data_IF_204961817616
#
_entry.id   IF_204961817616
#
_cell.length_a   1.000
_cell.length_b   1.000
_cell.length_c   1.000
_cell.angle_alpha   90.00
_cell.angle_beta   90.00
_cell.angle_gamma   90.00
#
_symmetry.space_group_name_H-M   'P 1'
#
loop_
_entity.id
_entity.type
_entity.pdbx_description
1 polymer ?
#
# COMPACT_ATOMS: atom_id res chain seq x y z
N UNK A 1 -14.90 -4.54 27.41
CA UNK A 1 -14.47 -5.24 25.97
C UNK A 1 -14.83 -4.64 24.64
N UNK A 2 -16.25 -3.32 24.75
CA UNK A 2 -16.72 -3.15 23.76
C UNK A 2 -15.45 -1.82 23.13
N UNK A 3 -15.12 -0.99 24.48
CA UNK A 3 -14.33 -0.37 24.70
C UNK A 3 -12.99 -0.27 24.46
N UNK A 4 -12.60 -1.49 24.73
CA UNK A 4 -11.25 -1.92 24.05
C UNK A 4 -11.21 -2.12 23.00
N UNK A 5 -11.89 -3.05 22.66
CA UNK A 5 -11.88 -3.50 21.14
C UNK A 5 -12.48 -1.53 20.11
N UNK A 6 -13.06 -0.90 20.34
CA UNK A 6 -13.02 0.18 19.61
C UNK A 6 -11.57 1.18 20.28
N UNK A 7 -11.05 0.79 21.02
CA UNK A 7 -9.29 1.54 21.20
C UNK A 7 -8.38 0.64 20.10
N UNK A 8 -8.42 -0.46 20.09
CA UNK A 8 -7.55 -1.39 19.28
C UNK A 8 -8.06 -1.20 18.02
N UNK A 9 -9.35 -0.90 17.43
CA UNK A 9 -9.78 -0.88 15.58
C UNK A 9 -9.00 0.56 15.36
N UNK A 10 -9.12 1.80 16.71
CA UNK A 10 -8.52 3.32 16.21
C UNK A 10 -7.05 3.07 16.08
N UNK A 11 -6.55 2.57 16.83
CA UNK A 11 -4.70 2.27 16.74
C UNK A 11 -4.38 1.72 15.63
N UNK A 12 -4.94 0.87 15.00
CA UNK A 12 -5.08 -0.21 13.91
C UNK A 12 -5.15 1.01 12.41
N UNK A 13 -6.48 1.66 12.61
CA UNK A 13 -6.77 2.20 11.73
C UNK A 13 -5.77 3.19 11.36
N UNK A 14 -5.04 4.36 12.44
CA UNK A 14 -3.89 4.66 12.76
C UNK A 14 -2.50 3.86 11.67
N UNK A 15 -2.37 3.10 12.10
CA UNK A 15 -1.35 2.34 11.54
C UNK A 15 -1.48 2.06 10.16
N UNK A 16 -2.62 1.74 9.34
CA UNK A 16 -2.79 1.94 7.98
C UNK A 16 -2.36 2.72 7.49
N UNK A 17 -3.08 4.31 8.49
CA UNK A 17 -3.59 5.48 7.65
C UNK A 17 -1.71 6.20 7.91
N UNK A 18 -1.11 5.86 8.38
CA UNK A 18 0.90 5.89 8.69
C UNK A 18 1.11 5.09 7.49
N UNK A 19 1.03 4.33 7.25
CA UNK A 19 1.25 3.17 6.57
C UNK A 19 1.99 3.30 5.32
N UNK A 20 -0.04 4.13 4.71
CA UNK A 20 0.00 4.84 3.50
C UNK A 20 0.77 5.79 3.60
N UNK A 21 0.49 6.68 4.63
CA UNK A 21 1.52 7.98 4.02
C UNK A 21 2.85 7.81 3.92
N UNK A 22 3.41 6.80 4.31
CA UNK A 22 4.79 6.43 3.75
C UNK A 22 5.18 6.02 2.93
N UNK A 23 4.17 5.49 1.75
CA UNK A 23 4.32 5.10 0.51
C UNK A 23 4.23 6.55 -0.37
N UNK A 24 3.54 7.61 0.16
CA UNK A 24 4.15 8.81 -0.47
C UNK A 24 5.34 9.47 -0.90
N UNK A 25 6.38 9.02 0.39
CA UNK A 25 7.85 9.39 -0.13
C UNK A 25 8.01 8.76 -1.08
N UNK A 26 7.72 7.46 -1.30
CA UNK A 26 8.16 6.59 -2.59
C UNK A 26 8.06 7.04 -4.05
N UNK A 27 6.96 7.82 -4.55
CA UNK A 27 6.62 8.47 -5.42
C UNK A 27 7.70 9.09 -5.95
N UNK A 28 7.76 10.63 -5.02
CA UNK A 28 8.92 11.11 -5.44
C UNK A 28 10.24 10.89 -5.41
N UNK A 29 11.07 9.84 -4.48
CA UNK A 29 12.22 9.01 -4.64
C UNK A 29 11.92 8.16 -6.09
N UNK A 30 11.30 7.50 -7.10
CA UNK A 30 11.46 6.98 -7.55
C UNK A 30 11.16 7.86 -9.04
N UNK A 31 10.13 8.95 -9.10
CA UNK A 31 10.92 9.93 -10.15
C UNK A 31 12.23 10.79 -10.17
N UNK A 32 12.69 10.56 -8.47
CA UNK A 32 14.23 11.14 -8.47
C UNK A 32 15.35 10.40 -8.97
N UNK A 33 14.99 8.96 -8.84
CA UNK A 33 16.08 7.84 -9.32
C UNK A 33 15.48 7.32 -11.20
N UNK A 34 14.59 7.69 -12.09
CA UNK A 34 14.46 7.58 -12.75
C UNK A 34 15.18 8.96 -13.69
N UNK A 35 15.02 9.96 -12.83
CA UNK A 35 15.86 11.30 -13.62
C UNK A 35 17.15 11.46 -13.77
N UNK A 36 17.98 10.49 -12.67
CA UNK A 36 18.94 10.26 -12.32
C UNK A 36 19.74 8.93 -13.31
N UNK A 37 18.87 8.64 -14.22
CA UNK A 37 19.32 7.57 -15.40
C UNK A 37 18.44 5.92 -14.59
N UNK A 38 18.53 5.62 -13.41
CA UNK A 38 17.49 4.52 -13.19
C UNK A 38 16.74 3.62 -13.82
N UNK A 39 17.01 2.55 -14.18
CA UNK A 39 15.67 1.27 -14.93
C UNK A 39 14.49 1.70 -13.90
N UNK A 40 13.56 1.39 -14.04
CA UNK A 40 12.67 0.72 -13.25
C UNK A 40 12.71 -0.33 -12.47
N UNK A 41 13.70 -1.36 -13.06
CA UNK A 41 13.55 -2.62 -12.77
C UNK A 41 15.14 -2.34 -11.47
N UNK A 42 16.13 -2.00 -11.39
CA UNK A 42 16.86 -0.92 -10.25
C UNK A 42 15.80 -1.01 -9.39
N UNK A 43 15.06 0.17 -9.90
CA UNK A 43 14.16 0.76 -8.58
C UNK A 43 13.41 0.05 -7.73
N UNK A 44 12.96 -1.00 -8.46
CA UNK A 44 12.35 -2.22 -8.06
C UNK A 44 13.26 -3.22 -6.79
N UNK A 45 14.05 -3.92 -7.37
CA UNK A 45 15.51 -4.56 -6.87
C UNK A 45 15.89 -3.66 -5.62
N UNK A 46 16.01 -2.38 -6.18
CA UNK A 46 17.07 -1.80 -4.59
C UNK A 46 15.74 -1.23 -3.59
N UNK A 47 14.73 -1.36 -3.56
CA UNK A 47 13.64 -1.18 -2.92
C UNK A 47 13.58 -2.33 -2.11
N UNK A 48 13.37 -3.72 -3.13
CA UNK A 48 12.58 -4.75 -2.05
C UNK A 48 14.43 -5.60 -1.35
N UNK A 49 15.30 -5.33 -1.92
CA UNK A 49 16.54 -5.56 -1.07
C UNK A 49 17.15 -4.96 0.18
N UNK A 50 16.82 -3.65 -0.30
CA UNK A 50 17.52 -2.67 0.95
C UNK A 50 15.99 -3.14 1.86
N UNK A 51 15.04 -3.19 1.82
CA UNK A 51 14.23 -3.22 2.76
C UNK A 51 14.48 -4.97 3.32
N UNK A 52 14.51 -6.07 2.45
CA UNK A 52 15.31 -7.05 3.34
C UNK A 52 16.20 -6.85 4.36
N UNK A 53 17.57 -6.23 3.91
CA UNK A 53 18.55 -5.84 5.05
C UNK A 53 18.12 -5.13 6.02
N UNK A 54 17.19 -4.05 6.05
CA UNK A 54 16.56 -3.41 7.01
C UNK A 54 15.57 -4.52 8.05
N UNK A 55 14.62 -5.09 7.27
CA UNK A 55 13.99 -5.98 8.17
C UNK A 55 15.04 -7.31 9.18
N UNK A 56 15.89 -7.63 8.30
CA UNK A 56 17.22 -8.54 8.65
C UNK A 56 18.06 -8.12 10.30
N UNK A 57 18.58 -6.42 9.82
CA UNK A 57 18.82 -6.38 10.64
C UNK A 57 18.30 -5.75 12.02
N UNK A 58 16.27 -5.44 11.83
CA UNK A 58 15.02 -5.00 13.04
C UNK A 58 15.17 -6.53 13.84
N UNK A 59 15.17 -8.13 13.15
CA UNK A 59 15.58 -9.41 13.06
C UNK A 59 16.76 -9.33 14.43
N UNK A 60 18.02 -9.11 13.82
CA UNK A 60 18.96 -9.24 14.70
C UNK A 60 18.60 -8.73 16.22
N UNK A 61 18.57 -7.01 15.88
CA UNK A 61 18.29 -6.31 17.19
C UNK A 61 17.41 -6.84 18.05
N UNK A 62 16.12 -7.70 17.62
CA UNK A 62 15.14 -8.64 18.33
C UNK A 62 16.09 -9.97 18.82
N UNK A 63 16.72 -10.30 18.08
CA UNK A 63 17.38 -11.25 18.77
C UNK A 63 18.59 -10.93 19.76
N UNK A 64 19.05 -10.09 19.59
CA UNK A 64 19.82 -9.61 21.00
C UNK A 64 19.08 -9.50 21.84
N UNK A 65 17.90 -8.90 22.04
CA UNK A 65 17.20 -8.24 23.04
C UNK A 65 16.37 -9.77 23.76
N UNK A 66 16.94 -11.22 23.56
CA UNK A 66 16.19 -12.27 23.51
C UNK A 66 15.26 -12.60 23.17
N UNK A 67 14.57 -12.15 22.12
CA UNK A 67 13.00 -12.38 21.33
C UNK A 67 13.68 -12.90 19.84
N UNK A 68 13.92 -13.71 20.11
CA UNK A 68 14.43 -14.56 18.86
C UNK A 68 13.81 -15.47 18.10
N UNK A 69 14.17 -15.30 16.84
CA UNK A 69 13.52 -16.44 15.92
C UNK A 69 12.45 -17.33 16.42
N UNK A 70 11.04 -17.79 15.75
CA UNK A 70 10.20 -18.40 16.07
C UNK A 70 10.17 -19.25 14.88
N UNK A 71 10.53 -20.64 15.27
CA UNK A 71 10.18 -21.89 14.36
C UNK A 71 9.01 -21.33 13.52
N UNK A 72 8.52 -21.55 12.17
CA UNK A 72 7.54 -21.08 11.48
C UNK A 72 7.03 -22.69 10.75
N UNK A 73 6.29 -23.38 10.92
CA UNK A 73 5.85 -23.88 9.85
C UNK A 73 5.70 -24.03 8.20
N UNK A 74 6.12 -24.40 6.97
CA UNK A 74 6.68 -24.48 5.85
C UNK A 74 5.39 -23.42 5.44
N UNK A 75 4.25 -24.20 5.14
CA UNK A 75 3.14 -23.45 5.19
C UNK A 75 2.90 -22.05 5.24
N UNK A 76 2.96 -21.78 6.78
CA UNK A 76 3.20 -20.71 7.21
C UNK A 76 3.96 -19.26 6.53
N UNK A 77 5.18 -19.93 6.42
CA UNK A 77 6.76 -19.21 5.88
C UNK A 77 6.23 -18.78 4.19
N UNK A 78 5.28 -19.99 3.40
CA UNK A 78 5.26 -19.97 2.60
C UNK A 78 3.60 -18.56 2.42
N UNK A 79 2.91 -18.74 3.06
CA UNK A 79 1.80 -17.75 2.56
C UNK A 79 2.43 -16.20 2.61
N UNK A 80 3.75 -16.05 4.16
CA UNK A 80 4.04 -14.65 3.87
C UNK A 80 5.29 -14.46 2.81
N UNK A 81 6.25 -15.52 2.61
CA UNK A 81 6.94 -15.18 1.08
C UNK A 81 5.96 -14.60 -0.27
N UNK A 82 4.77 -15.79 -0.21
CA UNK A 82 3.89 -15.49 -1.63
C UNK A 82 3.12 -14.01 -1.43
N UNK A 83 3.19 -13.17 0.15
CA UNK A 83 2.42 -12.24 0.20
C UNK A 83 3.46 -11.04 -0.07
N UNK A 84 5.10 -11.58 -0.32
CA UNK A 84 6.31 -10.26 -0.72
C UNK A 84 5.95 -10.63 -2.19
N UNK A 85 5.83 -11.82 -2.55
CA UNK A 85 5.15 -12.04 -4.46
C UNK A 85 4.49 -11.04 -4.56
N UNK A 86 3.29 -10.69 -3.84
CA UNK A 86 2.05 -9.87 -4.50
C UNK A 86 3.00 -8.27 -4.01
N UNK A 87 3.59 -8.22 -2.94
CA UNK A 87 3.48 -6.72 -3.09
C UNK A 87 5.21 -6.26 -3.85
N UNK A 88 5.65 -7.33 -4.62
CA UNK A 88 6.78 -6.83 -5.59
C UNK A 88 5.73 -7.11 -6.54
N UNK A 89 4.64 -7.73 -7.25
CA UNK A 89 4.18 -7.46 -8.30
C UNK A 89 3.57 -6.01 -8.58
N UNK A 90 2.92 -5.88 -7.06
CA UNK A 90 2.55 -4.04 -7.09
C UNK A 90 3.37 -3.46 -7.79
N UNK A 91 4.03 -3.40 -7.02
CA UNK A 91 5.94 -2.59 -7.17
C UNK A 91 6.46 -2.68 -9.09
N UNK A 92 6.03 -3.27 -9.42
CA UNK A 92 6.63 -4.26 -10.79
C UNK A 92 5.98 -3.28 -11.57
N UNK A 93 4.79 -3.69 -11.43
CA UNK A 93 2.95 -3.01 -12.18
C UNK A 93 3.07 -1.62 -12.01
N UNK A 94 3.38 -0.98 -10.96
CA UNK A 94 3.17 0.47 -10.94
C UNK A 94 4.18 1.45 -11.65
N UNK A 95 5.68 0.50 -11.40
CA UNK A 95 7.01 1.49 -11.82
C UNK A 95 7.05 1.06 -13.74
N UNK A 96 6.78 0.08 -13.68
CA UNK A 96 6.77 0.00 -15.24
C UNK A 96 5.10 0.83 -15.77
N UNK A 97 4.16 1.13 -15.50
CA UNK A 97 3.57 2.03 -15.95
C UNK A 97 4.00 3.69 -16.07
N UNK A 98 4.73 3.99 -14.49
CA UNK A 98 5.43 5.43 -14.47
C UNK A 98 6.26 5.71 -15.40
N UNK A 99 7.21 4.47 -16.32
CA UNK A 99 7.89 3.98 -17.32
C UNK A 99 7.33 4.67 -18.76
N UNK A 100 5.67 4.43 -18.47
CA UNK A 100 5.14 4.62 -19.84
C UNK A 100 4.15 5.93 -19.51
N UNK A 101 4.01 6.44 -18.52
CA UNK A 101 3.11 7.25 -18.17
C UNK A 101 3.93 8.43 -17.65
N UNK A 102 3.00 9.87 -17.64
CA UNK A 102 3.15 10.73 -16.18
C UNK A 102 2.56 10.03 -15.15
N UNK A 103 3.80 10.27 -14.03
CA UNK A 103 3.37 9.88 -12.49
C UNK A 103 1.92 10.00 -12.13
N UNK A 104 1.41 11.30 -12.57
CA UNK A 104 -0.19 11.59 -11.91
C UNK A 104 -1.12 10.65 -12.98
N UNK A 105 -1.11 9.97 -13.80
CA UNK A 105 -2.05 8.94 -14.66
C UNK A 105 -1.41 7.96 -13.83
N UNK A 106 -0.36 7.26 -13.49
CA UNK A 106 -0.01 5.90 -13.01
C UNK A 106 -0.45 6.02 -11.72
N UNK A 107 -0.07 7.02 -10.93
CA UNK A 107 -1.25 7.45 -9.51
C UNK A 107 -2.35 6.96 -9.34
N UNK A 108 -2.98 7.94 -10.39
CA UNK A 108 -4.63 7.60 -10.12
C UNK A 108 -5.04 6.63 -10.51
N UNK A 109 -4.52 5.26 -11.39
CA UNK A 109 -4.71 4.05 -11.73
C UNK A 109 -4.35 3.37 -10.64
N UNK A 110 -3.43 3.30 -9.63
CA UNK A 110 -3.22 2.69 -8.84
C UNK A 110 -4.14 3.46 -7.30
N UNK A 111 -4.43 4.07 -7.54
CA UNK A 111 -5.33 4.29 -6.80
C UNK A 111 -6.99 3.75 -6.53
N UNK A 112 -7.02 2.86 -7.97
CA UNK A 112 -8.58 2.31 -8.58
C UNK A 112 -8.48 1.18 -7.39
N UNK A 113 -7.26 0.61 -6.38
CA UNK A 113 -7.12 -0.18 -5.26
C UNK A 113 -8.73 0.36 -4.11
N UNK A 114 -8.75 1.48 -4.37
CA UNK A 114 -9.88 1.81 -3.44
C UNK A 114 -10.94 1.19 -3.48
N UNK A 115 -12.35 1.32 -4.23
CA UNK A 115 -13.18 0.76 -4.54
C UNK A 115 -12.59 -1.18 -4.78
N UNK A 116 -11.64 -1.41 -5.53
CA UNK A 116 -11.71 -2.95 -5.90
C UNK A 116 -11.35 -3.30 -4.39
N UNK A 117 -10.40 -3.19 -3.05
CA UNK A 117 -11.09 -3.25 -1.92
C UNK A 117 -11.97 -3.18 -1.19
N UNK A 118 -12.77 -2.74 -1.69
CA UNK A 118 -14.29 -2.79 -1.12
C UNK A 118 -15.34 -3.98 -2.21
N UNK A 119 -14.80 -3.94 -3.24
CA UNK A 119 -15.54 -5.23 -3.99
C UNK A 119 -14.94 -6.83 -3.59
N UNK A 120 -13.36 -6.77 -3.32
CA UNK A 120 -12.51 -7.80 -2.50
C UNK A 120 -13.91 -8.39 -0.93
N UNK A 121 -13.74 -7.11 -0.10
CA UNK A 121 -14.59 -7.18 0.74
C UNK A 121 -15.85 -7.80 0.53
N UNK A 122 -16.72 -7.54 -0.41
CA UNK A 122 -17.81 -7.74 -0.79
C UNK A 122 -17.70 -9.60 -0.97
N UNK A 123 -17.11 -9.71 -1.74
CA UNK A 123 -17.11 -11.39 -2.41
C UNK A 123 -16.50 -12.11 -1.42
N UNK A 124 -16.23 -11.36 -0.27
CA UNK A 124 -15.54 -12.22 0.80
C UNK A 124 -16.16 -12.52 2.45
N UNK A 125 -16.98 -11.72 2.30
CA UNK A 125 -17.46 -11.70 3.33
C UNK A 125 -19.63 -11.76 2.77
N UNK A 126 -19.58 -11.81 1.74
CA UNK A 126 -20.93 -12.15 0.80
C UNK A 126 -21.34 -10.84 1.69
N UNK A 127 -21.39 -9.54 1.83
CA UNK A 127 -22.48 -9.08 2.71
C UNK A 127 -22.05 -7.56 1.85
N UNK A 128 -23.04 -6.77 1.54
CA UNK A 128 -23.18 -5.32 0.95
C UNK A 128 -21.76 -4.46 1.71
N UNK A 129 -21.26 -3.70 1.42
CA UNK A 129 -20.52 -2.47 1.88
C UNK A 129 -21.32 -1.55 2.20
N UNK A 130 -21.24 -1.07 3.74
CA UNK A 130 -21.63 0.47 4.03
C UNK A 130 -21.87 1.07 3.76
N UNK A 131 -22.58 1.74 3.07
CA UNK A 131 -23.02 3.33 2.52
C UNK A 131 -21.63 4.35 2.44
N UNK A 132 -21.32 4.58 3.64
CA UNK A 132 -20.21 5.35 4.11
C UNK A 132 -18.91 4.57 3.62
N UNK A 133 -18.61 3.56 3.46
CA UNK A 133 -17.52 2.94 3.09
C UNK A 133 -17.55 2.93 1.34
N UNK A 134 -18.64 3.09 0.34
CA UNK A 134 -18.78 3.63 -0.82
C UNK A 134 -18.77 5.13 -1.26
N UNK A 135 -19.12 5.80 -0.11
CA UNK A 135 -19.22 7.68 -0.47
C UNK A 135 -18.07 7.66 -0.39
N UNK A 136 -16.93 7.19 0.72
CA UNK A 136 -16.01 7.70 1.09
C UNK A 136 -14.75 7.14 0.27
N UNK A 137 -14.97 5.79 -0.91
CA UNK A 137 -14.22 5.57 -1.78
C UNK A 137 -14.64 6.48 -3.47
N UNK A 138 -15.87 6.92 -3.61
CA UNK A 138 -16.20 8.01 -4.41
C UNK A 138 -15.76 9.42 -4.13
N UNK A 139 -15.48 9.64 -2.53
CA UNK A 139 -14.64 11.39 -2.52
C UNK A 139 -13.77 11.07 -2.84
N UNK A 140 -12.45 9.88 -2.15
CA UNK A 140 -11.41 9.43 -2.91
C UNK A 140 -10.76 9.70 -3.69
N UNK A 141 -11.63 8.93 -4.50
CA UNK A 141 -11.76 8.70 -6.36
C UNK A 141 -11.94 9.60 -7.05
N UNK A 142 -12.79 10.56 -6.43
CA UNK A 142 -12.99 12.20 -7.44
C UNK A 142 -11.79 13.39 -6.72
N UNK A 143 -11.09 12.84 -5.19
CA UNK A 143 -10.18 13.74 -4.47
C UNK A 143 -8.37 13.36 -5.20
N UNK A 144 -8.88 11.95 -6.06
CA UNK A 144 -7.37 11.99 -6.67
C UNK A 144 -7.42 12.24 -7.93
N UNK A 145 -8.63 12.38 -8.85
CA UNK A 145 -8.67 12.93 -9.90
C UNK A 145 -8.31 14.29 -9.73
N UNK A 146 -8.43 15.21 -9.12
CA UNK A 146 -7.99 16.83 -8.67
C UNK A 146 -6.56 16.81 -7.81
N UNK A 147 -6.14 15.58 -7.05
CA UNK A 147 -4.85 16.22 -6.74
C UNK A 147 -4.01 15.71 -7.23
N UNK A 148 -3.90 14.42 -8.44
CA UNK A 148 -2.98 14.07 -9.54
C UNK A 148 -2.92 15.06 -10.45
N UNK A 149 -4.10 16.12 -10.88
CA UNK A 149 -4.03 17.08 -11.93
C UNK A 149 -4.43 15.90 -13.50
N UNK A 150 -4.58 14.69 -13.53
CA UNK A 150 -5.33 13.88 -14.70
C UNK A 150 -5.79 14.53 -15.06
N UNK A 151 -7.00 15.89 -14.83
CA UNK A 151 -7.93 16.16 -15.41
C UNK A 151 -7.56 17.52 -16.06
N UNK A 152 -6.24 17.75 -16.40
CA UNK A 152 -6.13 18.82 -17.12
C UNK A 152 -4.83 17.93 -18.78
N UNK A 153 -4.52 16.78 -18.13
CA UNK A 153 -3.85 16.02 -19.54
C UNK A 153 -5.07 15.03 -20.26
N UNK A 154 -5.87 14.61 -19.46
CA UNK A 154 -6.70 13.88 -19.96
C UNK A 154 -6.15 12.53 -20.33
N UNK A 155 -6.70 11.49 -20.53
CA UNK A 155 -6.20 10.19 -21.15
C UNK A 155 -6.06 9.97 -22.33
N UNK A 156 -6.06 10.72 -23.47
CA UNK A 156 -6.08 10.62 -25.05
C UNK A 156 -4.64 10.81 -25.31
N UNK A 157 -3.82 9.64 -25.78
CA UNK A 157 -2.49 9.90 -26.23
C UNK A 157 -1.35 8.81 -25.44
N UNK A 158 -2.12 8.31 -23.90
CA UNK A 158 -1.26 7.47 -23.21
C UNK A 158 -0.85 5.83 -24.48
N UNK A 159 0.07 5.52 -23.94
CA UNK A 159 0.19 4.01 -23.79
C UNK A 159 -0.75 2.94 -23.31
N UNK A 160 -1.96 2.22 -24.32
CA UNK A 160 -2.70 1.50 -23.98
C UNK A 160 -1.86 0.23 -22.68
N UNK A 161 -0.59 -0.25 -22.50
CA UNK A 161 0.07 -0.77 -22.26
C UNK A 161 0.37 -0.22 -20.51
N UNK A 162 0.52 1.41 -20.73
CA UNK A 162 0.42 1.80 -19.73
C UNK A 162 -0.20 1.90 -18.77
N UNK A 163 -1.59 2.44 -19.30
CA UNK A 163 -2.81 2.40 -18.54
C UNK A 163 -3.02 0.82 -18.12
N UNK A 164 -3.03 -0.40 -18.76
CA UNK A 164 -3.16 -1.60 -18.62
C UNK A 164 -2.57 -2.07 -17.17
N UNK A 165 -0.96 -1.68 -16.91
CA UNK A 165 -0.33 -1.70 -16.06
C UNK A 165 -0.11 -1.02 -14.57
N UNK A 166 -0.60 0.05 -14.95
CA UNK A 166 -0.81 0.91 -13.79
C UNK A 166 -2.26 0.34 -13.13
N UNK A 167 -3.49 -0.15 -14.20
CA UNK A 167 -4.62 -0.22 -13.24
C UNK A 167 -4.47 -1.62 -12.56
N UNK A 168 -3.81 -2.51 -13.02
CA UNK A 168 -3.55 -4.03 -12.48
C UNK A 168 -2.71 -3.61 -11.06
N UNK A 169 -1.41 -2.95 -11.25
CA UNK A 169 -0.61 -2.31 -10.10
C UNK A 169 -2.02 -2.28 -8.69
N UNK A 170 -3.05 -1.64 -9.16
CA UNK A 170 -4.39 -0.84 -8.18
C UNK A 170 -5.41 -2.07 -7.90
N UNK A 171 -5.28 -3.08 -8.60
CA UNK A 171 -5.79 -4.96 -8.47
C UNK A 171 -4.39 -5.23 -7.35
N UNK A 172 -3.52 -5.75 -7.93
CA UNK A 172 -2.30 -6.08 -7.21
C UNK A 172 -2.61 -5.15 -5.93
N UNK A 173 -2.48 -4.23 -5.80
CA UNK A 173 -2.44 -3.12 -4.23
C UNK A 173 -3.72 -3.58 -3.33
N UNK A 174 -4.61 -3.79 -3.77
CA UNK A 174 -5.79 -4.19 -2.53
C UNK A 174 -5.70 -5.27 -2.57
N UNK A 175 -5.47 -6.44 -3.46
CA UNK A 175 -5.22 -7.70 -3.05
C UNK A 175 -4.36 -7.88 -2.11
N UNK A 176 -3.13 -6.86 -1.65
CA UNK A 176 -2.03 -7.16 -0.75
C UNK A 176 -2.84 -6.61 0.25
N UNK A 177 -3.26 -5.58 0.11
CA UNK A 177 -3.93 -5.28 1.53
C UNK A 177 -4.82 -6.25 2.51
N UNK A 178 -5.73 -6.59 1.19
CA UNK A 178 -6.52 -7.89 1.65
C UNK A 178 -6.57 -9.06 2.23
N UNK A 179 -5.62 -9.75 1.58
CA UNK A 179 -4.88 -10.82 2.16
C UNK A 179 -3.89 -10.92 3.34
N UNK A 180 -3.13 -9.61 3.23
CA UNK A 180 -2.34 -8.98 4.62
C UNK A 180 -3.14 -9.05 5.79
N UNK A 181 -4.43 -8.68 5.93
CA UNK A 181 -5.17 -9.16 7.00
C UNK A 181 -5.51 -10.26 6.84
N UNK A 182 -5.93 -11.22 6.51
CA UNK A 182 -6.23 -12.85 6.38
C UNK A 182 -4.83 -13.22 6.81
N UNK A 183 -3.71 -13.30 6.58
CA UNK A 183 -2.63 -13.96 6.80
C UNK A 183 -1.86 -13.36 8.36
N UNK A 184 -2.63 -14.62 9.25
CA UNK A 184 -2.11 -14.31 11.02
C UNK A 184 -1.23 -15.73 10.95
N UNK A 185 0.12 -15.33 11.47
CA UNK A 185 0.85 -16.14 11.58
C UNK A 185 1.46 -16.04 13.10
N UNK A 186 1.90 -17.22 13.58
CA UNK A 186 2.41 -17.00 15.23
C UNK A 186 4.02 -16.68 14.91
N UNK A 187 4.10 -15.16 14.79
CA UNK A 187 5.70 -15.17 14.23
C UNK A 187 5.45 -13.60 14.73
N UNK A 188 7.03 -12.83 15.13
CA UNK A 188 7.21 -11.04 15.66
C UNK A 188 6.91 -10.74 14.17
N UNK A 189 6.68 -9.40 14.47
CA UNK A 189 6.45 -8.07 13.21
C UNK A 189 7.35 -8.40 12.34
N UNK A 190 8.77 -8.30 13.20
CA UNK A 190 10.04 -8.47 12.36
C UNK A 190 10.43 -9.22 11.43
N UNK A 191 9.75 -10.35 11.95
CA UNK A 191 9.77 -11.26 11.31
C UNK A 191 8.89 -12.14 10.03
N UNK A 192 7.82 -11.47 10.65
CA UNK A 192 6.73 -11.12 9.40
C UNK A 192 7.28 -10.46 8.09
N UNK A 193 7.93 -9.20 8.60
CA UNK A 193 8.16 -8.37 7.30
C UNK A 193 9.08 -8.70 6.83
N UNK A 194 10.68 -9.64 7.46
CA UNK A 194 11.24 -10.47 6.62
C UNK A 194 11.10 -11.20 5.75
N UNK A 195 10.26 -11.96 6.29
CA UNK A 195 9.49 -13.49 5.32
C UNK A 195 8.97 -12.54 3.76
N UNK A 196 8.43 -11.55 4.10
CA UNK A 196 7.47 -10.71 2.90
C UNK A 196 8.62 -10.29 2.15
N UNK A 197 9.43 -9.39 2.92
CA UNK A 197 10.63 -8.76 1.87
C UNK A 197 11.56 -9.86 1.26
N UNK A 198 11.72 -10.64 1.77
CA UNK A 198 12.42 -11.98 1.28
C UNK A 198 12.26 -12.50 0.14
N UNK A 199 10.26 -12.68 -0.19
CA UNK A 199 9.67 -13.22 -0.93
C UNK A 199 9.63 -12.12 -1.86
N UNK A 200 9.33 -10.24 -1.68
CA UNK A 200 9.44 -10.00 -2.67
C UNK A 200 10.88 -9.28 -3.18
N UNK A 201 11.97 -9.42 -2.50
CA UNK A 201 13.07 -9.72 -3.22
C UNK A 201 13.95 -10.61 -4.07
N UNK A 202 13.37 -11.89 -3.67
CA UNK A 202 13.54 -13.57 -4.41
C UNK A 202 12.50 -12.88 -5.75
N UNK A 203 11.82 -12.12 -6.03
CA UNK A 203 10.74 -11.97 -7.15
C UNK A 203 11.33 -10.85 -8.06
N UNK A 204 11.99 -9.91 -7.27
CA UNK A 204 12.83 -8.67 -8.26
C UNK A 204 14.12 -9.56 -8.73
N UNK A 205 14.75 -10.41 -8.11
CA UNK A 205 15.64 -10.70 -8.90
C UNK A 205 15.15 -11.72 -10.36
N UNK A 206 14.00 -11.90 -10.66
CA UNK A 206 13.33 -12.45 -11.83
C UNK A 206 13.41 -11.58 -12.69
N UNK A 207 13.11 -10.15 -12.38
CA UNK A 207 13.02 -8.92 -13.46
C UNK A 207 14.01 -8.62 -13.20
N UNK A 208 15.20 -8.30 -12.38
CA UNK A 208 16.47 -7.66 -12.72
C UNK A 208 17.56 -8.44 -12.19
N UNK A 209 17.77 -9.61 -12.58
CA UNK A 209 18.59 -10.77 -12.30
C UNK A 209 20.26 -10.14 -12.24
N UNK A 210 20.28 -8.97 -13.11
CA UNK A 210 21.77 -8.45 -12.76
C UNK A 210 21.85 -7.51 -11.61
N UNK A 211 21.11 -6.83 -10.90
CA UNK A 211 21.01 -6.00 -9.95
C UNK A 211 22.00 -6.33 -9.00
N UNK A 212 22.41 -7.42 -8.55
CA UNK A 212 23.56 -7.60 -7.67
C UNK A 212 24.76 -7.38 -8.40
N UNK A 213 25.17 -8.61 -9.06
CA UNK A 213 26.35 -8.31 -9.74
C UNK A 213 26.76 -6.69 -10.29
N UNK A 214 25.83 -6.37 -11.22
CA UNK A 214 26.60 -5.06 -11.43
C UNK A 214 26.80 -3.94 -10.53
N UNK A 215 26.52 -4.80 -8.63
CA UNK A 215 26.85 -3.37 -8.14
C UNK A 215 25.95 -1.87 -8.31
N UNK A 216 24.95 -1.72 -8.71
CA UNK A 216 24.66 -0.39 -9.06
C UNK A 216 23.62 0.26 -8.03
N UNK A 217 24.17 -0.56 -6.76
CA UNK A 217 23.71 0.15 -5.58
C UNK A 217 24.77 0.92 -5.05
N UNK A 218 25.95 0.80 -4.97
CA UNK A 218 27.35 1.55 -5.06
C UNK A 218 27.60 2.72 -6.00
N UNK A 219 27.06 2.58 -7.45
CA UNK A 219 27.04 3.23 -8.19
C UNK A 219 25.85 4.44 -8.02
N UNK A 220 25.60 4.67 -7.12
CA UNK A 220 24.35 6.20 -6.54
C UNK A 220 23.02 5.43 -6.40
N UNK A 221 22.54 4.31 -6.33
CA UNK A 221 21.44 3.74 -6.02
C UNK A 221 20.77 3.66 -4.30
N UNK A 222 22.27 3.47 -3.40
CA UNK A 222 21.98 3.28 -2.39
C UNK A 222 21.23 4.71 -1.73
N UNK A 223 21.01 5.62 -1.98
CA UNK A 223 20.21 6.93 -1.40
C UNK A 223 18.65 6.75 -1.42
N UNK A 224 18.81 6.33 -2.89
CA UNK A 224 16.85 5.95 -3.45
C UNK A 224 16.48 4.35 -2.74
N UNK A 225 17.63 3.67 -3.12
CA UNK A 225 16.99 2.10 -2.23
C UNK A 225 16.94 2.36 -0.60
N UNK A 226 17.23 3.08 0.23
CA UNK A 226 17.84 3.37 1.17
C UNK A 226 16.26 4.31 2.14
N UNK A 227 15.90 5.43 1.22
CA UNK A 227 14.31 5.79 1.35
C UNK A 227 13.25 5.09 0.96
N UNK A 228 13.38 4.62 -0.17
CA UNK A 228 12.36 3.64 -0.69
C UNK A 228 12.22 2.06 -0.28
N UNK A 229 13.06 1.68 0.83
CA UNK A 229 13.39 0.63 1.18
C UNK A 229 12.49 0.94 2.61
N UNK A 230 12.76 1.82 3.01
CA UNK A 230 12.51 2.57 4.66
C UNK A 230 10.95 2.64 4.64
N UNK A 231 10.34 3.73 3.54
CA UNK A 231 9.14 4.20 3.29
C UNK A 231 8.46 3.50 2.26
N UNK A 232 8.63 2.97 1.34
CA UNK A 232 8.32 2.04 0.10
C UNK A 232 7.76 0.92 1.03
N UNK A 233 8.43 0.35 1.92
CA UNK A 233 8.50 -1.42 2.18
C UNK A 233 8.51 -1.26 3.57
N UNK A 234 9.46 -0.97 4.26
CA UNK A 234 9.76 -1.66 5.37
C UNK A 234 8.46 -1.05 6.57
N UNK A 235 7.92 0.35 6.61
CA UNK A 235 7.43 1.29 7.33
C UNK A 235 5.81 0.50 7.14
N UNK A 236 5.44 1.07 5.84
CA UNK A 236 4.07 0.08 5.03
C UNK A 236 3.78 -1.26 5.82
N UNK A 237 4.88 -2.00 5.39
CA UNK A 237 4.63 -4.23 5.23
C UNK A 237 4.67 -3.96 7.04
N UNK A 238 5.61 -3.19 7.76
CA UNK A 238 5.40 -3.55 9.34
C UNK A 238 3.51 -2.92 9.63
N UNK A 239 3.36 -1.55 9.20
CA UNK A 239 2.30 -0.74 9.97
C UNK A 239 1.26 -1.93 9.24
N UNK A 240 0.88 -1.79 8.30
CA UNK A 240 0.02 -3.02 7.26
C UNK A 240 -0.14 -4.23 7.83
N UNK A 241 0.81 -5.04 8.34
CA UNK A 241 0.98 -6.02 9.17
C UNK A 241 0.48 -5.96 10.58
N UNK A 242 0.64 -4.73 10.61
CA UNK A 242 -0.73 -4.60 12.59
C UNK A 242 -1.75 -4.18 12.46
N UNK A 243 -1.78 -3.65 11.44
CA UNK A 243 -3.45 -2.92 11.45
C UNK A 243 -4.55 -3.33 10.86
N UNK A 244 -3.95 -4.19 9.44
CA UNK A 244 -5.12 -4.86 8.63
C UNK A 244 -5.52 -6.07 8.92
N UNK A 245 -5.00 -6.70 10.07
CA UNK A 245 -5.89 -7.84 10.29
C UNK A 245 -7.00 -7.58 11.25
N UNK A 246 -6.83 -6.10 11.73
CA UNK A 246 -8.34 -5.37 12.91
C UNK A 246 -9.25 -4.62 12.51
N UNK A 247 -8.85 -4.33 10.93
CA UNK A 247 -10.30 -3.61 10.22
C UNK A 247 -10.46 -4.42 9.13
N UNK A 248 -11.50 -4.34 8.41
CA UNK A 248 -12.20 -4.53 7.26
C UNK A 248 -10.91 -4.01 5.85
N UNK A 249 -10.96 -4.76 4.93
CA UNK A 249 -10.07 -4.68 3.54
C UNK A 249 -10.67 -3.48 3.21
N UNK A 250 -11.51 -3.24 2.78
CA UNK A 250 -12.61 -2.02 2.01
C UNK A 250 -11.86 -0.78 3.29
N UNK A 251 -11.78 -0.90 4.65
CA UNK A 251 -11.38 0.55 5.47
C UNK A 251 -9.79 0.40 5.28
N UNK A 252 -9.35 -0.66 5.24
CA UNK A 252 -7.49 -0.83 5.22
C UNK A 252 -7.23 -0.04 3.74
N UNK A 253 -7.87 -0.05 2.50
CA UNK A 253 -7.74 0.14 1.06
C UNK A 253 -8.05 1.98 1.71
N UNK A 254 -8.96 2.17 2.09
CA UNK A 254 -10.00 3.68 2.61
C UNK A 254 -8.08 4.30 3.15
N UNK A 255 -7.95 3.79 3.88
CA UNK A 255 -7.00 5.00 4.67
C UNK A 255 -6.01 4.52 4.18
N UNK A 256 -5.34 3.34 3.01
CA UNK A 256 -4.16 3.47 2.68
C UNK A 256 -3.87 4.51 1.66
N UNK A 257 -5.44 5.27 0.80
CA UNK A 257 -5.42 6.55 0.31
C UNK A 257 -4.91 7.98 0.84
N UNK A 258 -4.40 7.70 2.24
CA UNK A 258 -3.40 8.97 2.46
C UNK A 258 -1.92 8.95 1.89
N UNK A 259 -0.87 8.33 0.77
CA UNK A 259 -0.52 8.02 0.60
C UNK A 259 -0.27 9.32 -0.45
N UNK A 260 -1.41 9.89 -1.12
CA UNK A 260 -1.50 10.71 -1.79
C UNK A 260 -1.36 12.13 -1.62
N UNK A 261 -2.13 12.63 -0.85
CA UNK A 261 -1.85 14.02 0.29
C UNK A 261 -0.14 13.70 0.72
N UNK A 262 0.17 13.03 1.48
CA UNK A 262 1.42 12.32 1.66
C UNK A 262 2.41 12.68 0.66
N UNK A 263 2.31 11.61 0.18
CA UNK A 263 3.49 12.11 -1.75
C UNK A 263 3.24 13.51 -1.97
N UNK A 264 1.99 14.04 -1.85
CA UNK A 264 2.17 15.91 -2.68
C UNK A 264 3.03 16.56 -1.49
N UNK A 265 2.81 16.53 -0.36
CA UNK A 265 3.49 17.16 0.66
C UNK A 265 5.16 16.78 0.72
N UNK A 266 5.43 15.58 0.46
CA UNK A 266 6.74 15.37 0.21
C UNK A 266 7.68 16.17 -1.35
N UNK A 267 6.72 16.17 -2.42
CA UNK A 267 7.22 16.27 -3.30
C UNK A 267 7.37 18.14 -3.35
N UNK A 268 6.30 18.51 -2.82
CA UNK A 268 6.05 19.93 -2.78
C UNK A 268 6.98 20.74 -1.79
N UNK A 269 8.10 19.80 -0.64
CA UNK A 269 9.24 19.68 0.16
C UNK A 269 10.36 19.61 -0.56
N UNK A 270 10.25 18.46 -1.37
CA UNK A 270 11.38 17.83 -1.90
C UNK A 270 12.46 18.33 -3.00
N UNK A 271 11.46 18.70 -4.04
CA UNK A 271 11.21 19.02 -5.60
C UNK A 271 11.00 20.72 -5.42
N UNK A 272 10.48 21.45 -4.51
CA UNK A 272 9.85 22.39 -4.75
C UNK A 272 8.75 22.94 -5.51
N UNK A 273 7.96 21.69 -5.52
CA UNK A 273 6.60 21.66 -6.99
C UNK A 273 5.25 22.52 -5.80
N UNK A 274 5.26 23.61 -6.38
CA UNK A 274 3.95 24.34 -5.47
C UNK A 274 2.70 23.71 -5.70
N UNK A 275 2.07 23.39 -5.07
CA UNK A 275 0.80 22.84 -5.36
C UNK A 275 -0.41 23.90 -5.22
N UNK A 276 -0.99 23.60 -6.28
CA UNK A 276 -2.39 24.76 -7.03
C UNK A 276 -3.23 24.43 -6.08
N UNK A 277 -4.40 25.03 -6.16
CA UNK A 277 -5.37 25.43 -5.52
C UNK A 277 -6.48 24.14 -5.59
N UNK A 278 -6.30 23.68 -6.94
CA UNK A 278 -7.12 22.55 -7.58
C UNK A 278 -6.54 21.01 -6.82
N UNK A 279 -5.19 21.26 -6.38
CA UNK A 279 -4.64 20.17 -5.82
C UNK A 279 -5.07 20.00 -4.44
N UNK A 280 -4.78 21.11 -4.01
CA UNK A 280 -5.24 21.69 -2.47
C UNK A 280 -6.82 20.72 -2.43
N UNK A 281 -7.54 21.03 -3.06
CA UNK A 281 -9.04 20.82 -3.18
C UNK A 281 -9.13 19.34 -2.90
N UNK A 282 -8.49 18.61 -3.85
CA UNK A 282 -8.02 17.29 -4.08
C UNK A 282 -7.35 16.76 -2.89
N UNK A 283 -6.55 16.94 -2.40
CA UNK A 283 -5.97 16.81 -0.94
C UNK A 283 -7.15 16.52 -0.03
N UNK A 284 -7.82 17.84 0.18
CA UNK A 284 -8.67 18.26 1.47
C UNK A 284 -9.90 16.95 1.06
N UNK A 285 -10.56 16.91 -0.25
CA UNK A 285 -11.30 16.03 -0.86
C UNK A 285 -11.00 14.72 -0.41
N UNK A 286 -9.48 13.93 -0.35
CA UNK A 286 -9.02 12.58 0.29
C UNK A 286 -9.34 12.54 1.75
N UNK A 287 -8.64 13.45 2.06
CA UNK A 287 -8.66 13.31 3.51
C UNK A 287 -10.42 13.61 4.31
N UNK A 288 -11.08 14.29 3.50
CA UNK A 288 -12.55 14.07 3.93
C UNK A 288 -13.13 12.80 3.65
N UNK A 289 -12.66 11.99 2.43
CA UNK A 289 -13.11 10.66 2.19
C UNK A 289 -12.90 9.93 3.07
N UNK A 290 -11.53 9.60 3.87
CA UNK A 290 -10.86 9.05 4.92
C UNK A 290 -11.92 9.11 6.36
N UNK A 291 -12.20 10.39 6.65
CA UNK A 291 -12.52 10.69 7.73
C UNK A 291 -13.75 10.66 7.87
N UNK A 292 -14.88 10.20 6.39
CA UNK A 292 -16.22 9.51 6.49
C UNK A 292 -16.23 8.03 6.72
N UNK A 293 -15.14 7.47 6.15
CA UNK A 293 -15.00 6.05 6.17
C UNK A 293 -14.97 5.52 7.61
N UNK A 294 -13.79 6.57 8.50
CA UNK A 294 -14.09 6.77 9.67
C UNK A 294 -15.24 6.44 10.55
N UNK A 295 -15.99 7.90 10.42
CA UNK A 295 -17.40 7.87 11.50
C UNK A 295 -18.55 7.12 11.11
N UNK A 296 -18.25 6.30 9.65
CA UNK A 296 -19.29 4.98 9.26
C UNK A 296 -19.16 4.39 10.23
N UNK A 297 -18.13 4.15 11.16
CA UNK A 297 -17.79 2.99 12.05
C UNK A 297 -18.61 3.18 13.50
N UNK A 298 -19.07 4.21 14.01
CA UNK A 298 -19.83 4.27 15.23
C UNK A 298 -21.42 3.68 15.18
N UNK A 299 -21.85 3.41 14.49
CA UNK A 299 -23.11 2.47 14.17
C UNK A 299 -22.70 0.91 14.01
N UNK A 300 -23.25 0.33 15.32
CA UNK A 300 -23.12 -1.27 14.89
C UNK A 300 -24.55 -1.77 13.46
N UNK A 301 -24.21 -2.49 12.97
CA UNK A 301 -24.98 -2.57 12.20
C UNK A 301 -25.95 -3.53 12.92
N UNK A 302 -27.06 -3.46 13.04
CA UNK A 302 -28.13 -4.41 13.72
C UNK A 302 -28.07 -5.46 13.06
N UNK A 303 -28.06 -6.48 13.67
CA UNK A 303 -28.91 -7.70 13.03
C UNK A 303 -30.12 -7.43 12.27
N UNK A 304 -30.59 -8.13 11.23
CA UNK A 304 -31.71 -8.46 10.45
C UNK A 304 -32.49 -8.99 11.64
N UNK A 305 -33.08 -8.65 12.40
CA UNK A 305 -34.35 -9.57 12.90
C UNK A 305 -34.61 -10.62 12.19
N UNK A 306 -34.39 -11.85 11.85
CA UNK A 306 -35.07 -12.97 10.89
C UNK A 306 -36.37 -12.86 11.84
N UNK A 307 -37.14 -12.45 10.86
CA UNK A 307 -38.60 -12.70 11.13
C UNK A 307 -38.83 -14.12 11.43
N UNK A 308 -39.24 -14.45 12.57
CA UNK A 308 -39.63 -16.16 13.05
C UNK A 308 -40.99 -15.82 12.09
N UNK A 309 -41.22 -16.18 11.13
CA UNK A 309 -42.45 -16.65 10.45
C UNK A 309 -43.57 -17.32 11.54
N UNK A 310 -43.96 -16.61 12.06
CA UNK A 310 -45.68 -17.47 12.41
C UNK A 310 -45.98 -18.83 11.69
N UNK A 311 -45.91 -19.92 12.30
CA UNK A 311 -46.53 -21.22 12.30
C UNK A 311 -47.70 -21.59 13.79
N UNK A 312 -48.59 -20.76 13.80
CA UNK A 312 -50.03 -21.52 14.24
C UNK A 312 -49.80 -22.39 13.43
#
# INVERSE_FOLDING_TARGET
>A
MEKESAAVRRVAALQVFIGGACYGANATMCKSAFANGFSWQQVVAGQMWCSAVLFGLALLVQAARGRGWRRLGARDAAKLVALGFLSCATSVLYYFAMSLLPVEVAITLLFQYSWIGLVIQVIDTRRAPRPAEVAAAAVILAGTVFASGVWRTGLAGFSPLGLLFGFLSGVSCALFLALSGKVTVPCSDAQRGFLVCLGASAASLAICPDFIPSGVVFQGMAPYALVMGLFGMLLPVYLFGLGTPHIPAGMATVLASSELPAGLFVSMIALGEPLGPVEWLGVATILAGVAISQAGEGHPVRPRRREAGARG
#
